data_IF_494344303760
#
_entry.id   IF_494344303760
#
_cell.length_a   1.000
_cell.length_b   1.000
_cell.length_c   1.000
_cell.angle_alpha   90.00
_cell.angle_beta   90.00
_cell.angle_gamma   90.00
#
_symmetry.space_group_name_H-M   'P 1'
#
loop_
_entity.id
_entity.type
_entity.pdbx_description
1 polymer ?
#
# COMPACT_ATOMS: atom_id res chain seq x y z
N UNK A 1 8.05 5.62 3.58
CA UNK A 1 8.57 5.28 5.52
C UNK A 1 9.45 6.26 5.56
N UNK A 2 8.97 6.77 7.21
CA UNK A 2 9.86 7.48 7.95
C UNK A 2 10.84 6.94 8.51
N UNK A 3 11.91 7.92 9.05
CA UNK A 3 13.22 7.49 9.49
C UNK A 3 12.80 6.45 11.10
N UNK A 4 12.07 6.27 11.76
CA UNK A 4 11.26 5.60 13.06
C UNK A 4 11.23 4.14 12.36
N UNK A 5 9.99 4.01 11.14
CA UNK A 5 9.82 2.56 10.53
C UNK A 5 10.81 2.14 9.31
N UNK A 6 11.65 2.37 8.84
CA UNK A 6 12.08 1.78 7.73
C UNK A 6 13.26 0.49 8.01
N UNK A 7 13.73 0.40 9.78
CA UNK A 7 14.65 -0.39 9.79
C UNK A 7 13.85 -1.57 10.29
N UNK A 8 12.31 -1.49 9.82
CA UNK A 8 11.38 -2.09 10.41
C UNK A 8 10.21 -2.74 9.14
N UNK A 9 10.61 -2.88 7.65
CA UNK A 9 9.72 -2.95 6.98
C UNK A 9 8.27 -3.11 6.68
N UNK A 10 8.13 -4.35 7.63
CA UNK A 10 6.91 -5.48 8.10
C UNK A 10 6.18 -5.13 9.15
N UNK A 11 6.40 -3.70 10.00
CA UNK A 11 5.80 -3.23 11.30
C UNK A 11 4.37 -2.47 10.40
N UNK A 12 3.26 -2.58 10.79
CA UNK A 12 2.08 -1.78 10.82
C UNK A 12 1.58 -1.26 11.62
N UNK A 13 0.76 -0.39 11.66
CA UNK A 13 -0.22 0.33 12.10
C UNK A 13 -1.29 -0.33 12.30
N UNK A 14 -1.56 -0.65 12.81
CA UNK A 14 -3.78 -0.60 13.59
C UNK A 14 -4.40 0.05 12.85
N UNK A 15 -4.18 1.06 12.70
CA UNK A 15 -5.02 2.68 12.14
C UNK A 15 -5.83 2.06 10.88
N UNK A 16 -6.97 2.90 10.70
CA UNK A 16 -7.48 2.27 9.65
C UNK A 16 -7.29 2.71 8.02
N UNK A 17 -7.51 2.46 7.20
CA UNK A 17 -7.38 3.08 5.66
C UNK A 17 -7.94 2.59 4.76
N UNK A 18 -8.10 2.86 3.35
CA UNK A 18 -8.52 2.80 2.64
C UNK A 18 -9.23 0.86 2.69
N UNK A 19 -8.56 -0.08 2.81
CA UNK A 19 -8.37 -1.58 2.49
C UNK A 19 -8.62 -1.82 3.80
N UNK A 20 -8.82 -1.62 5.29
CA UNK A 20 -8.36 -1.94 6.12
C UNK A 20 -9.03 -1.46 7.50
N UNK A 21 -10.19 -1.62 8.13
CA UNK A 21 -10.92 -0.78 9.54
C UNK A 21 -9.88 -1.00 10.36
N UNK A 22 -10.03 -0.29 11.29
CA UNK A 22 -9.36 0.09 12.70
C UNK A 22 -8.95 -0.84 13.17
N UNK A 23 -7.57 -1.45 14.30
CA UNK A 23 -7.28 -2.93 14.44
C UNK A 23 -7.00 -4.07 13.81
N UNK A 24 -7.24 -3.68 12.33
CA UNK A 24 -6.74 -4.68 11.81
C UNK A 24 -5.23 -4.43 10.91
N UNK A 25 -4.04 -4.61 11.36
CA UNK A 25 -3.16 -4.33 10.61
C UNK A 25 -2.67 -5.07 8.98
N UNK A 26 -2.69 -3.72 8.35
CA UNK A 26 -2.36 -3.87 6.89
C UNK A 26 -1.25 -3.28 6.09
N UNK A 27 -0.37 -3.96 5.25
CA UNK A 27 0.97 -3.11 4.95
C UNK A 27 0.46 -2.77 3.01
N UNK A 28 1.07 -1.31 2.86
CA UNK A 28 0.63 -0.76 1.98
C UNK A 28 2.36 -0.47 0.88
N UNK A 29 2.08 -0.91 -0.12
CA UNK A 29 3.20 -0.24 -1.46
C UNK A 29 2.28 -0.03 -2.57
N UNK A 30 3.43 -0.05 -3.21
CA UNK A 30 2.93 0.81 -4.52
C UNK A 30 3.90 0.11 -5.46
N UNK A 31 3.17 -0.17 -6.77
CA UNK A 31 4.04 -0.43 -8.13
C UNK A 31 5.28 -0.29 -8.80
N UNK A 32 5.68 1.00 -7.98
CA UNK A 32 6.70 1.89 -8.53
C UNK A 32 6.68 2.93 -7.24
N UNK A 33 8.04 3.72 -7.55
CA UNK A 33 8.00 4.81 -6.68
C UNK A 33 7.41 6.00 -6.71
N UNK A 34 7.20 6.43 -8.32
CA UNK A 34 6.15 7.56 -7.96
C UNK A 34 4.27 7.64 -7.57
N UNK A 35 3.98 6.22 -8.14
CA UNK A 35 2.35 5.89 -7.40
C UNK A 35 2.46 5.81 -5.61
N UNK A 36 3.73 5.39 -5.00
CA UNK A 36 3.89 4.81 -3.37
C UNK A 36 4.25 6.71 -3.37
N UNK A 37 4.54 7.28 -3.47
CA UNK A 37 5.24 9.09 -3.19
C UNK A 37 3.74 9.57 -3.44
N UNK A 38 2.98 9.51 -4.47
CA UNK A 38 1.72 10.10 -4.86
C UNK A 38 0.48 9.84 -3.11
N UNK A 39 0.23 8.47 -3.16
CA UNK A 39 -0.08 7.79 -1.96
C UNK A 39 -0.23 8.63 -0.48
N UNK A 40 1.47 8.81 -0.36
CA UNK A 40 1.83 9.20 0.73
C UNK A 40 1.83 10.80 0.81
N UNK A 41 2.21 11.48 -0.43
CA UNK A 41 1.31 12.77 -0.30
C UNK A 41 0.48 13.30 0.20
N UNK A 42 -0.58 12.91 -0.94
CA UNK A 42 -2.20 12.69 -0.33
C UNK A 42 -2.79 12.84 0.69
N UNK A 43 -1.94 11.55 1.62
CA UNK A 43 -2.21 10.85 2.92
C UNK A 43 -1.77 12.19 3.99
N UNK A 44 -0.34 12.57 4.01
CA UNK A 44 0.68 13.24 5.04
C UNK A 44 0.39 15.03 4.63
N UNK A 45 0.00 15.85 3.13
CA UNK A 45 0.57 16.64 2.72
C UNK A 45 1.48 17.55 3.14
N UNK A 46 1.26 18.95 3.84
CA UNK A 46 2.12 19.55 3.88
C UNK A 46 3.52 19.09 4.83
N UNK A 47 2.90 17.54 5.80
CA UNK A 47 3.84 16.96 6.71
C UNK A 47 4.75 16.78 6.27
N UNK A 48 5.27 16.66 4.80
CA UNK A 48 6.54 16.11 4.23
C UNK A 48 7.51 16.92 4.10
N UNK A 49 7.45 18.40 4.53
CA UNK A 49 8.20 19.24 4.00
C UNK A 49 9.40 19.56 5.20
N UNK A 50 11.02 19.19 5.45
CA UNK A 50 11.87 19.56 6.22
C UNK A 50 11.95 17.98 6.93
N UNK A 51 11.53 16.93 6.38
CA UNK A 51 11.69 15.00 6.64
C UNK A 51 12.42 14.65 5.80
N UNK A 52 13.28 13.91 5.80
CA UNK A 52 13.71 12.86 5.59
C UNK A 52 12.69 11.66 5.62
N UNK A 53 12.57 10.88 4.00
CA UNK A 53 11.99 9.40 3.64
C UNK A 53 12.66 8.82 3.33
N UNK A 54 12.47 7.14 3.29
CA UNK A 54 12.98 6.43 2.93
C UNK A 54 12.03 5.53 2.01
N UNK A 55 12.07 5.33 0.84
CA UNK A 55 11.80 4.39 0.18
C UNK A 55 12.71 2.68 0.12
N UNK A 56 11.80 1.68 0.07
CA UNK A 56 11.97 0.70 0.72
C UNK A 56 11.83 -0.70 -1.01
N UNK A 57 13.16 -0.52 -1.35
CA UNK A 57 12.28 -1.28 -2.52
C UNK A 57 12.38 -3.16 -1.94
N UNK A 58 11.48 -3.66 -2.46
CA UNK A 58 11.46 -5.27 -2.33
C UNK A 58 11.10 -6.09 -3.79
N UNK A 59 11.40 -7.36 -3.39
CA UNK A 59 10.87 -8.37 -4.40
C UNK A 59 10.34 -9.32 -3.86
N UNK A 60 8.97 -9.67 -4.60
CA UNK A 60 8.28 -10.97 -4.10
C UNK A 60 8.72 -12.16 -5.56
N UNK A 61 9.42 -13.27 -4.61
CA UNK A 61 9.83 -14.21 -5.01
C UNK A 61 9.12 -14.96 -5.35
N UNK A 62 7.55 -15.00 -4.91
CA UNK A 62 6.51 -16.22 -6.19
C UNK A 62 5.89 -15.19 -6.70
N UNK A 63 5.57 -14.92 -7.75
CA UNK A 63 4.48 -14.01 -8.56
C UNK A 63 3.04 -14.61 -8.49
N UNK A 64 2.90 -15.80 -8.66
CA UNK A 64 1.71 -16.61 -8.26
C UNK A 64 0.88 -16.10 -7.13
N UNK A 65 1.41 -16.13 -6.14
CA UNK A 65 0.87 -15.48 -4.41
C UNK A 65 0.77 -14.10 -4.99
N UNK A 66 0.57 -13.06 -5.94
CA UNK A 66 -0.34 -11.72 -5.75
C UNK A 66 -1.43 -12.17 -6.84
N UNK A 67 -2.32 -11.93 -5.68
CA UNK A 67 -3.92 -11.82 -6.61
C UNK A 67 -4.24 -10.44 -7.08
N UNK A 68 -5.17 -10.34 -7.88
CA UNK A 68 -5.44 -8.74 -8.77
C UNK A 68 -7.31 -9.14 -7.67
N UNK A 69 -7.11 -7.43 -8.00
CA UNK A 69 -8.87 -7.65 -7.44
C UNK A 69 -9.12 -6.77 -9.29
N UNK A 70 -10.24 -7.65 -9.81
CA UNK A 70 -10.71 -6.85 -11.09
C UNK A 70 -10.87 -6.13 -11.55
N UNK A 71 -11.17 -5.19 -12.18
CA UNK A 71 -12.01 -3.69 -12.31
C UNK A 71 -13.44 -4.08 -11.94
N UNK A 72 -13.97 -5.56 -12.42
CA UNK A 72 -15.49 -5.86 -12.84
C UNK A 72 -15.58 -5.96 -10.98
N UNK A 73 -14.42 -6.85 -10.22
CA UNK A 73 -15.08 -6.96 -8.93
C UNK A 73 -14.78 -5.98 -8.01
N UNK A 74 -14.43 -4.29 -8.36
CA UNK A 74 -14.73 -3.18 -7.77
C UNK A 74 -15.62 -2.71 -6.65
N UNK A 75 -15.41 -3.07 -5.70
CA UNK A 75 -16.94 -2.26 -4.34
C UNK A 75 -17.27 -1.02 -4.80
N UNK A 76 -18.89 -0.93 -4.89
CA UNK A 76 -19.37 0.53 -5.18
C UNK A 76 -18.65 1.46 -4.30
N UNK A 77 -18.50 2.48 -5.03
CA UNK A 77 -17.58 3.51 -4.62
C UNK A 77 -16.66 3.68 -3.62
N UNK A 78 -15.54 2.72 -4.30
CA UNK A 78 -13.91 2.25 -3.56
C UNK A 78 -13.15 3.61 -3.71
N UNK A 79 -13.12 4.13 -4.92
CA UNK A 79 -12.60 5.46 -4.60
C UNK A 79 -13.32 6.45 -3.78
N UNK A 80 -14.14 6.63 -3.42
CA UNK A 80 -14.81 7.60 -2.28
C UNK A 80 -13.64 8.40 -1.40
N UNK A 81 -13.62 9.59 -1.61
CA UNK A 81 -12.47 10.41 -0.77
C UNK A 81 -13.57 11.29 0.55
N UNK A 82 -13.49 11.45 1.86
CA UNK A 82 -12.38 10.60 2.42
C UNK A 82 -13.18 8.68 1.98
N UNK A 83 -12.30 7.71 2.44
CA UNK A 83 -12.73 6.40 2.02
C UNK A 83 -13.54 6.09 2.85
N UNK A 84 -14.53 5.02 2.79
CA UNK A 84 -15.63 4.57 3.38
C UNK A 84 -15.39 3.21 3.90
N UNK A 85 -16.73 2.55 4.53
CA UNK A 85 -17.04 1.55 5.16
C UNK A 85 -16.54 0.02 4.23
N UNK A 86 -17.12 0.70 2.80
CA UNK A 86 -17.24 -0.59 2.16
C UNK A 86 -16.07 -1.69 1.52
N UNK A 87 -14.82 -0.73 1.07
CA UNK A 87 -13.55 -1.12 0.74
C UNK A 87 -12.65 -1.53 2.56
N UNK A 88 -13.09 -0.95 3.54
CA UNK A 88 -12.52 -1.34 4.58
C UNK A 88 -12.98 -2.94 5.12
N UNK A 89 -14.58 -3.29 4.58
CA UNK A 89 -14.87 -4.32 4.79
C UNK A 89 -14.44 -5.64 3.59
N UNK A 90 -14.36 -5.01 2.53
CA UNK A 90 -13.89 -5.76 1.68
C UNK A 90 -12.43 -6.18 1.64
N UNK A 91 -11.81 -5.65 2.35
CA UNK A 91 -10.17 -5.84 2.90
C UNK A 91 -10.06 -6.40 4.26
N UNK A 92 -10.78 -6.00 4.67
CA UNK A 92 -11.06 -7.36 6.21
C UNK A 92 -11.45 -8.91 5.73
N UNK A 93 -12.23 -8.90 4.90
CA UNK A 93 -12.34 -10.38 4.76
C UNK A 93 -11.60 -11.22 3.50
N UNK A 94 -10.57 -10.28 2.63
CA UNK A 94 -9.32 -10.63 2.15
C UNK A 94 -8.27 -11.07 3.12
N UNK A 95 -8.05 -10.18 3.94
CA UNK A 95 -6.83 -10.43 5.38
C UNK A 95 -7.19 -11.68 5.62
N UNK A 96 -8.58 -12.10 6.41
CA UNK A 96 -9.00 -13.61 6.99
C UNK A 96 -9.30 -14.43 6.10
N UNK A 97 -9.38 -14.48 5.16
CA UNK A 97 -9.53 -15.55 3.85
C UNK A 97 -8.06 -16.25 4.14
N UNK A 98 -7.18 -15.67 3.92
CA UNK A 98 -5.70 -15.99 3.72
C UNK A 98 -5.33 -16.76 2.24
N UNK A 99 -6.27 -16.20 0.79
CA UNK A 99 -5.90 -16.77 -0.26
C UNK A 99 -4.41 -16.34 -0.56
N UNK A 100 -4.13 -15.25 -1.10
CA UNK A 100 -3.14 -14.57 -1.01
C UNK A 100 -2.32 -13.90 -0.18
N UNK A 101 -1.22 -13.66 0.10
CA UNK A 101 -0.52 -12.86 1.07
C UNK A 101 -0.36 -10.98 0.26
N UNK A 102 -0.65 -11.23 -0.87
CA UNK A 102 -0.55 -10.40 -1.84
C UNK A 102 -1.60 -9.41 -2.64
N UNK A 103 -2.17 -8.79 -2.50
CA UNK A 103 -3.38 -8.10 -3.28
C UNK A 103 -3.05 -6.67 -4.12
N UNK A 104 -3.42 -6.97 -5.76
CA UNK A 104 -3.00 -5.60 -6.15
C UNK A 104 -4.66 -5.05 -6.58
N UNK A 105 -4.22 -3.75 -5.79
CA UNK A 105 -5.70 -2.50 -5.65
C UNK A 105 -5.58 -1.65 -6.78
N UNK A 106 -6.38 -1.01 -7.12
CA UNK A 106 -6.44 0.79 -7.86
C UNK A 106 -6.08 1.68 -6.83
N UNK A 107 -5.45 2.47 -6.99
CA UNK A 107 -5.09 3.62 -6.40
C UNK A 107 -6.20 4.40 -6.42
N UNK A 108 -6.97 5.04 -6.07
CA UNK A 108 -7.78 6.09 -5.87
C UNK A 108 -7.67 7.85 -6.11
N UNK A 109 -6.17 7.91 -6.40
CA UNK A 109 -6.00 8.95 -7.20
C UNK A 109 -5.30 9.24 -8.27
N UNK A 110 -5.83 8.25 -9.09
CA UNK A 110 -5.28 7.87 -10.34
C UNK A 110 -6.42 7.23 -11.14
N UNK A 111 -6.72 7.67 -12.29
CA UNK A 111 -7.20 7.34 -13.21
C UNK A 111 -7.46 5.54 -13.17
N UNK A 112 -8.64 4.95 -13.52
CA UNK A 112 -8.91 3.45 -13.62
C UNK A 112 -8.26 3.29 -14.53
N UNK A 113 -8.15 4.03 -15.80
CA UNK A 113 -6.93 3.14 -17.10
C UNK A 113 -5.93 2.72 -17.20
N UNK A 114 -5.13 3.42 -15.81
CA UNK A 114 -3.75 3.12 -15.49
C UNK A 114 -3.90 1.68 -14.53
N UNK A 115 -4.50 1.05 -14.11
CA UNK A 115 -4.99 -0.11 -13.44
C UNK A 115 -5.12 -1.17 -13.94
N UNK A 116 -3.90 -2.26 -14.46
CA UNK A 116 -3.27 -2.78 -13.16
C UNK A 116 -1.65 -2.22 -13.35
N UNK A 117 -1.06 -1.70 -14.13
CA UNK A 117 0.11 -1.15 -14.47
C UNK A 117 0.08 -0.35 -13.06
N UNK A 118 -0.46 0.53 -13.14
CA UNK A 118 0.15 1.51 -12.03
C UNK A 118 -1.14 0.78 -11.04
N UNK A 119 -0.41 0.34 -9.46
CA UNK A 119 -1.12 0.00 -8.71
C UNK A 119 -0.82 -0.05 -7.20
N UNK A 120 -2.00 -0.14 -6.10
CA UNK A 120 -1.09 0.04 -5.16
C UNK A 120 -1.58 -1.87 -4.55
N UNK A 121 -0.42 -2.03 -3.48
CA UNK A 121 -0.45 -3.16 -3.22
C UNK A 121 -0.69 -3.42 -1.80
N UNK A 122 -1.37 -4.42 -1.27
CA UNK A 122 -1.77 -4.66 -0.29
C UNK A 122 -0.70 -6.11 0.23
N UNK A 123 -0.49 -6.11 1.70
CA UNK A 123 0.20 -6.81 1.77
C UNK A 123 -0.69 -7.28 3.38
N UNK A 124 -0.97 -8.74 3.53
CA UNK A 124 -1.20 -9.18 4.69
C UNK A 124 -0.22 -9.42 5.90
N UNK A 125 -0.28 -8.94 6.68
CA UNK A 125 1.22 -9.19 7.53
C UNK A 125 0.88 -10.20 8.51
N UNK A 126 0.16 -11.16 8.90
CA UNK A 126 -0.45 -12.11 9.31
C UNK A 126 -0.40 -13.71 8.50
N UNK A 127 -0.15 -13.28 7.26
CA UNK A 127 -0.33 -14.66 6.11
C UNK A 127 1.21 -15.52 6.62
N UNK A 128 0.94 -16.46 6.61
CA UNK A 128 1.89 -17.52 7.19
C UNK A 128 3.02 -17.32 6.29
N UNK A 129 4.28 -17.60 7.05
CA UNK A 129 5.64 -17.64 6.18
C UNK A 129 5.94 -16.21 5.04
N UNK A 130 4.97 -15.43 5.48
CA UNK A 130 5.11 -13.75 4.66
C UNK A 130 6.71 -13.98 4.67
N UNK A 131 7.46 -13.52 5.35
CA UNK A 131 8.93 -13.46 5.19
C UNK A 131 9.85 -14.13 4.18
N UNK A 132 9.46 -15.62 4.34
CA UNK A 132 9.77 -16.61 2.93
C UNK A 132 9.53 -15.59 1.66
N UNK A 133 8.51 -14.77 1.04
CA UNK A 133 8.05 -14.60 -0.21
C UNK A 133 8.47 -13.11 -0.77
N UNK A 134 9.41 -12.16 0.98
CA UNK A 134 9.78 -10.91 0.24
C UNK A 134 11.19 -11.15 0.51
N UNK A 135 12.13 -10.69 -0.50
CA UNK A 135 13.44 -10.24 -0.80
C UNK A 135 13.73 -8.73 -1.00
N UNK A 136 14.02 -7.87 0.49
CA UNK A 136 14.55 -6.55 0.22
C UNK A 136 15.84 -6.34 -0.90
N UNK A 137 15.10 -5.58 -1.80
CA UNK A 137 16.38 -5.14 -2.84
C UNK A 137 17.25 -3.33 -2.18
N UNK A 138 16.87 -3.10 -1.34
CA UNK A 138 17.55 -2.16 -0.89
C UNK A 138 16.46 -0.85 -0.33
N UNK A 139 17.24 0.57 0.22
CA UNK A 139 16.13 1.33 0.60
C UNK A 139 17.35 2.51 -0.01
N UNK A 140 16.18 3.90 -0.39
CA UNK A 140 16.98 5.10 -1.00
C UNK A 140 16.39 6.24 0.03
N UNK A 141 16.92 6.77 0.59
CA UNK A 141 16.71 8.06 1.31
C UNK A 141 16.60 9.21 0.24
N UNK A 142 15.63 10.04 0.61
CA UNK A 142 15.18 11.10 -0.26
C UNK A 142 14.55 12.22 0.49
N UNK A 143 14.14 13.20 -0.54
CA UNK A 143 14.03 13.90 0.58
C UNK A 143 12.51 15.13 -0.61
N UNK A 144 11.50 15.16 -0.62
CA UNK A 144 10.28 15.62 -1.05
C UNK A 144 10.49 17.48 -1.27
N UNK A 145 10.65 17.91 -2.86
CA UNK A 145 11.05 19.02 -3.27
C UNK A 145 10.02 19.58 -3.40
N UNK A 146 8.63 19.85 -2.63
CA UNK A 146 7.87 20.09 -3.34
C UNK A 146 7.31 21.90 -3.25
N UNK A 147 8.44 22.97 -2.89
CA UNK A 147 8.80 24.05 -2.64
C UNK A 147 9.83 24.59 -3.11
N UNK A 148 10.27 24.13 -4.56
CA UNK A 148 11.75 24.37 -5.51
C UNK A 148 11.07 25.14 -6.54
N UNK A 149 9.80 26.22 -7.02
CA UNK A 149 9.19 26.42 -7.86
C UNK A 149 9.16 27.83 -7.38
#
# INVERSE_FOLDING_TARGET
MSETYYKNPFSCSFSAGRWNPKGLGMIYAGSGPAISLLEYLCIKGNAFSGKSWYMIEFEISKPNLIGTLEKESLPEQWNKLPHGKITQDFGRIWLQEKEFPFLRVPSARLNLSFYPMEHNLLINPDFPDLKKYIEFDGQVRFDYLLNSI
#
